data_IF_997670923558
#
_entry.id   IF_997670923558
#
_cell.length_a   1.000
_cell.length_b   1.000
_cell.length_c   1.000
_cell.angle_alpha   90.00
_cell.angle_beta   90.00
_cell.angle_gamma   90.00
#
_symmetry.space_group_name_H-M   'P 1'
#
loop_
_entity.id
_entity.type
_entity.pdbx_description
1 polymer ?
#
# COMPACT_ATOMS: atom_id res chain seq x y z
N UNK A 1 -30.42 5.02 33.59
CA UNK A 1 -30.36 3.87 32.49
C UNK A 1 -29.09 3.37 32.23
N UNK A 2 -29.10 2.10 32.78
CA UNK A 2 -27.98 1.33 32.71
C UNK A 2 -26.76 1.21 31.63
N UNK A 3 -25.37 1.91 31.72
CA UNK A 3 -24.82 1.52 30.62
C UNK A 3 -24.36 0.06 30.27
N UNK A 4 -25.46 -0.38 29.60
CA UNK A 4 -25.39 -1.89 29.14
C UNK A 4 -25.54 -2.04 27.68
N UNK A 5 -24.40 -2.91 27.35
CA UNK A 5 -24.77 -3.52 25.93
C UNK A 5 -26.72 -4.31 25.22
N UNK A 6 -26.80 -3.57 24.61
CA UNK A 6 -28.53 -4.31 23.85
C UNK A 6 -28.14 -5.36 23.98
N UNK A 7 -26.63 -5.90 22.92
CA UNK A 7 -26.83 -7.14 22.51
C UNK A 7 -26.47 -8.36 23.00
N UNK A 8 -25.48 -8.06 23.96
CA UNK A 8 -24.70 -8.94 24.70
C UNK A 8 -24.45 -8.37 26.67
N UNK A 9 -25.69 -7.44 27.52
CA UNK A 9 -25.44 -7.23 27.99
C UNK A 9 -24.84 -6.59 29.01
N UNK A 10 -23.50 -6.35 28.67
CA UNK A 10 -22.66 -6.25 29.44
C UNK A 10 -22.47 -4.77 29.97
N UNK A 11 -23.00 -4.55 31.34
CA UNK A 11 -22.47 -3.95 32.14
C UNK A 11 -21.47 -3.02 32.87
N UNK A 12 -21.04 -2.45 33.55
CA UNK A 12 -20.43 -2.16 34.63
C UNK A 12 -19.82 -3.01 35.34
N UNK A 13 -18.33 -3.43 35.56
CA UNK A 13 -18.27 -3.92 36.42
C UNK A 13 -16.80 -3.29 37.54
N UNK A 14 -17.24 -3.84 38.71
CA UNK A 14 -16.40 -3.59 40.22
C UNK A 14 -15.05 -4.50 40.09
N UNK A 15 -13.89 -3.57 39.92
CA UNK A 15 -12.28 -4.38 40.22
C UNK A 15 -11.66 -3.69 40.51
N UNK A 16 -10.47 -4.06 40.74
CA UNK A 16 -9.15 -2.88 41.36
C UNK A 16 -8.35 -2.73 40.52
N UNK A 17 -8.63 -1.39 40.68
CA UNK A 17 -6.88 -0.30 40.01
C UNK A 17 -5.51 -0.57 40.89
N UNK A 18 -4.91 -1.60 39.85
CA UNK A 18 -3.44 -1.62 40.66
C UNK A 18 -2.54 -0.65 40.17
N UNK A 19 -1.59 -0.04 40.70
CA UNK A 19 -0.52 0.61 40.38
C UNK A 19 0.59 -0.27 40.84
N UNK A 20 1.66 0.05 39.71
CA UNK A 20 2.45 -0.93 40.02
C UNK A 20 4.07 0.27 39.61
N UNK A 21 4.84 0.29 40.64
CA UNK A 21 6.03 0.74 40.56
C UNK A 21 7.25 0.13 39.94
N UNK A 22 8.61 0.35 39.36
CA UNK A 22 10.05 -0.28 39.48
C UNK A 22 10.12 -0.40 37.78
N UNK A 23 11.11 -0.82 38.01
CA UNK A 23 12.11 -0.73 36.52
C UNK A 23 11.13 -1.66 36.16
N UNK A 24 11.82 -1.64 34.61
CA UNK A 24 10.80 -3.16 33.33
C UNK A 24 11.75 -4.01 33.64
N UNK A 25 11.39 -5.17 33.31
CA UNK A 25 12.44 -6.09 33.33
C UNK A 25 13.81 -6.41 32.78
N UNK A 26 13.52 -5.79 31.52
CA UNK A 26 15.13 -5.42 30.62
C UNK A 26 15.95 -4.49 30.75
N UNK A 27 15.33 -3.71 31.85
CA UNK A 27 16.24 -3.11 32.54
C UNK A 27 17.14 -3.36 33.62
N UNK A 28 16.84 -5.21 34.23
CA UNK A 28 17.25 -5.31 35.57
C UNK A 28 16.34 -5.30 36.63
N UNK A 29 15.21 -4.72 36.54
CA UNK A 29 13.95 -4.54 37.60
C UNK A 29 13.23 -5.77 37.50
N UNK A 30 12.28 -6.05 38.91
CA UNK A 30 11.49 -6.68 38.70
C UNK A 30 10.01 -6.75 37.49
N UNK A 31 10.25 -5.29 37.16
CA UNK A 31 8.96 -5.60 36.18
C UNK A 31 7.44 -4.93 36.43
N UNK A 32 7.28 -5.26 38.14
CA UNK A 32 5.27 -5.42 38.64
C UNK A 32 5.65 -5.58 39.98
N UNK A 33 6.31 -4.91 40.36
CA UNK A 33 6.25 -4.62 41.94
C UNK A 33 4.84 -3.68 42.36
N UNK A 34 3.61 -4.37 43.27
CA UNK A 34 2.37 -3.61 43.23
C UNK A 34 2.68 -2.71 44.44
N UNK A 35 2.14 -1.68 44.34
CA UNK A 35 2.29 -0.28 45.43
C UNK A 35 0.64 -0.30 45.60
N UNK A 36 0.13 -0.11 45.17
CA UNK A 36 -1.47 0.29 45.71
C UNK A 36 -2.61 -0.47 45.12
N UNK A 37 -3.06 -0.77 45.29
CA UNK A 37 -4.82 -1.75 44.88
C UNK A 37 -5.74 -0.77 45.64
N UNK A 38 -6.79 0.13 44.60
CA UNK A 38 -8.35 0.53 45.11
C UNK A 38 -8.57 0.10 44.06
N UNK A 39 -10.13 0.39 44.64
CA UNK A 39 -11.51 -0.25 44.08
C UNK A 39 -11.92 0.85 43.04
N UNK A 40 -11.86 0.36 41.89
CA UNK A 40 -12.73 1.08 40.73
C UNK A 40 -14.16 0.49 39.97
N UNK A 41 -14.82 1.30 39.10
CA UNK A 41 -15.62 0.98 38.28
C UNK A 41 -15.17 0.95 36.79
N UNK A 42 -15.07 -0.47 36.04
CA UNK A 42 -15.33 -0.69 35.00
C UNK A 42 -15.95 -0.15 34.10
N UNK A 43 -15.72 0.44 33.43
CA UNK A 43 -17.20 1.08 32.24
C UNK A 43 -16.71 0.17 31.15
N UNK A 44 -17.88 -0.65 30.24
CA UNK A 44 -17.43 -0.91 29.29
C UNK A 44 -17.85 -0.40 28.27
N UNK A 45 -16.86 -0.31 26.91
CA UNK A 45 -16.59 0.90 26.18
C UNK A 45 -17.74 0.67 24.82
N UNK A 46 -19.04 1.38 25.40
CA UNK A 46 -20.59 1.24 24.72
C UNK A 46 -20.25 2.53 23.57
N UNK A 47 -20.70 1.91 22.59
CA UNK A 47 -20.72 3.28 21.06
C UNK A 47 -22.30 2.93 20.70
N UNK A 48 -22.65 4.02 20.37
CA UNK A 48 -24.07 4.53 20.07
C UNK A 48 -23.89 4.04 18.29
N UNK A 49 -24.82 3.00 17.93
CA UNK A 49 -24.00 2.34 16.42
C UNK A 49 -25.87 2.82 15.94
N UNK A 50 -25.89 3.20 14.41
CA UNK A 50 -26.91 2.84 13.71
C UNK A 50 -27.06 1.45 12.83
N UNK A 51 -28.05 0.37 13.53
CA UNK A 51 -28.21 -0.71 13.34
C UNK A 51 -28.73 -1.10 11.90
N UNK A 52 -28.33 -1.86 10.72
CA UNK A 52 -29.53 -2.17 9.82
C UNK A 52 -30.33 -3.41 10.28
N UNK A 53 -31.70 -3.15 10.42
CA UNK A 53 -32.74 -4.04 10.30
C UNK A 53 -33.63 -4.96 9.55
N UNK A 54 -34.14 -5.73 9.85
CA UNK A 54 -34.59 -6.64 8.91
C UNK A 54 -35.74 -6.43 7.48
N UNK A 55 -36.40 -4.76 7.34
CA UNK A 55 -36.34 -4.28 6.33
C UNK A 55 -36.01 -2.90 5.96
N UNK A 56 -34.62 -2.70 6.17
CA UNK A 56 -34.47 -0.91 5.64
C UNK A 56 -34.38 -0.45 6.98
N UNK A 57 -35.36 -0.44 7.70
CA UNK A 57 -34.94 0.19 8.94
C UNK A 57 -34.08 0.52 10.05
N UNK A 58 -33.67 1.41 10.22
CA UNK A 58 -32.31 1.85 11.05
C UNK A 58 -32.95 2.33 12.28
N UNK A 59 -31.95 1.48 13.43
CA UNK A 59 -32.55 1.81 14.71
C UNK A 59 -31.12 1.61 15.43
N UNK A 60 -31.07 2.94 16.43
CA UNK A 60 -29.98 3.37 17.16
C UNK A 60 -29.64 2.03 18.60
N UNK A 61 -28.95 1.35 18.45
CA UNK A 61 -28.43 0.88 19.30
C UNK A 61 -27.51 0.97 20.17
N UNK A 62 -27.29 0.71 21.72
CA UNK A 62 -25.97 1.28 22.34
C UNK A 62 -25.02 -0.04 22.47
N UNK A 63 -24.17 -0.53 21.77
CA UNK A 63 -23.35 -1.79 21.84
C UNK A 63 -21.84 -1.72 22.17
N UNK A 64 -21.70 -2.47 22.49
CA UNK A 64 -20.12 -2.52 22.67
C UNK A 64 -19.01 -2.81 21.65
N UNK A 65 -18.05 -2.59 22.39
CA UNK A 65 -17.05 -2.69 21.02
C UNK A 65 -16.49 -4.04 19.75
N UNK A 66 -16.61 -5.26 21.45
CA UNK A 66 -16.19 -6.27 20.93
C UNK A 66 -17.45 -6.85 20.12
N UNK A 67 -19.17 -6.62 20.31
CA UNK A 67 -19.63 -6.90 19.37
C UNK A 67 -19.59 -6.10 17.67
N UNK A 68 -19.23 -5.36 17.85
CA UNK A 68 -18.49 -4.37 16.97
C UNK A 68 -17.79 -5.23 15.95
N UNK A 69 -16.76 -5.29 16.91
CA UNK A 69 -15.73 -6.47 15.62
C UNK A 69 -15.84 -7.70 15.57
N UNK A 70 -16.63 -8.46 16.13
CA UNK A 70 -17.06 -9.94 15.92
C UNK A 70 -18.41 -9.87 14.90
N UNK A 71 -18.75 -8.44 14.26
CA UNK A 71 -19.41 -8.98 13.07
C UNK A 71 -20.74 -8.94 13.34
N UNK A 72 -21.05 -8.90 14.96
CA UNK A 72 -22.53 -8.91 15.21
C UNK A 72 -23.65 -8.40 14.96
N UNK A 73 -23.44 -7.30 14.27
CA UNK A 73 -23.78 -5.81 14.14
C UNK A 73 -23.65 -5.61 12.71
N UNK A 74 -24.59 -5.50 11.80
CA UNK A 74 -24.50 -4.70 10.45
C UNK A 74 -24.70 -3.20 10.69
N UNK A 75 -23.68 -2.51 10.15
CA UNK A 75 -23.51 -0.99 10.47
C UNK A 75 -24.15 -0.73 8.84
N UNK A 76 -25.42 0.29 9.14
CA UNK A 76 -26.06 1.24 7.65
C UNK A 76 -24.93 1.26 7.18
N UNK A 77 -24.52 1.11 5.85
CA UNK A 77 -23.08 2.04 5.28
C UNK A 77 -23.74 3.44 4.75
N UNK A 78 -23.42 4.18 4.68
CA UNK A 78 -23.46 5.66 4.34
C UNK A 78 -23.37 5.65 2.86
N UNK A 79 -21.97 5.35 2.77
CA UNK A 79 -21.50 5.46 0.89
C UNK A 79 -20.71 3.84 1.19
N UNK A 80 -20.84 3.37 -0.07
CA UNK A 80 -20.32 2.25 -0.34
C UNK A 80 -18.93 2.20 -0.21
N UNK A 81 -17.81 1.17 0.16
CA UNK A 81 -16.96 1.37 0.11
C UNK A 81 -16.06 1.23 -1.34
N UNK A 82 -15.18 2.26 -1.34
CA UNK A 82 -14.49 1.79 -2.65
C UNK A 82 -13.78 0.75 -3.17
N UNK A 83 -14.71 0.02 -4.18
CA UNK A 83 -14.45 -1.43 -4.68
C UNK A 83 -12.89 -0.59 -5.22
N UNK A 84 -12.06 -1.65 -4.48
CA UNK A 84 -10.74 -1.84 -5.25
C UNK A 84 -11.09 -2.67 -6.89
N UNK A 85 -10.12 -2.34 -7.89
CA UNK A 85 -10.98 -3.15 -8.58
C UNK A 85 -9.96 -4.52 -8.40
N UNK A 86 -10.53 -5.76 -7.82
CA UNK A 86 -10.29 -7.20 -7.85
C UNK A 86 -9.75 -7.27 -9.01
N UNK A 87 -8.15 -7.78 -8.29
CA UNK A 87 -7.36 -8.66 -9.15
C UNK A 87 -7.41 -8.99 -10.40
N UNK A 88 -8.01 -8.19 -11.75
CA UNK A 88 -8.51 -8.73 -13.09
C UNK A 88 -7.64 -9.65 -13.00
N UNK A 89 -8.30 -11.03 -12.97
CA UNK A 89 -7.65 -12.24 -13.42
C UNK A 89 -6.81 -12.09 -15.19
N UNK A 90 -5.73 -12.95 -14.69
CA UNK A 90 -4.72 -12.22 -15.92
C UNK A 90 -5.39 -12.69 -17.07
N UNK A 91 -5.32 -11.37 -17.67
CA UNK A 91 -6.02 -11.97 -19.41
C UNK A 91 -4.86 -13.10 -19.76
N UNK A 92 -6.03 -13.87 -20.01
CA UNK A 92 -5.18 -15.47 -20.34
C UNK A 92 -4.15 -15.02 -21.38
N UNK A 93 -3.28 -15.00 -22.21
CA UNK A 93 -2.46 -14.37 -22.90
C UNK A 93 -2.93 -15.13 -23.76
N UNK A 94 -3.51 -13.80 -24.80
CA UNK A 94 -4.30 -14.22 -25.84
C UNK A 94 -3.22 -14.01 -26.92
N UNK A 95 -2.95 -15.23 -27.59
CA UNK A 95 -1.46 -15.24 -28.66
C UNK A 95 -1.63 -14.41 -29.72
N UNK A 96 -0.50 -13.80 -30.04
CA UNK A 96 0.01 -13.34 -30.95
C UNK A 96 -1.14 -11.87 -31.40
N UNK A 97 -0.72 -10.77 -30.52
CA UNK A 97 -1.34 -9.41 -30.59
C UNK A 97 -0.17 -8.67 -32.04
N UNK A 98 -0.51 -8.75 -33.14
CA UNK A 98 0.07 -8.43 -34.25
C UNK A 98 0.12 -6.71 -33.78
N UNK A 99 1.44 -6.59 -33.45
CA UNK A 99 2.09 -5.13 -33.07
C UNK A 99 1.79 -4.16 -34.13
N UNK A 100 0.53 -3.25 -34.01
CA UNK A 100 0.58 -2.11 -34.91
C UNK A 100 1.66 -0.80 -34.88
N UNK A 101 1.67 -0.20 -36.82
CA UNK A 101 2.38 1.15 -36.10
C UNK A 101 2.54 2.38 -34.73
N UNK A 102 1.21 2.17 -34.82
CA UNK A 102 0.95 2.76 -33.02
C UNK A 102 1.08 2.46 -31.56
N UNK A 103 1.75 0.98 -31.57
CA UNK A 103 2.08 0.68 -30.50
C UNK A 103 3.36 1.28 -30.80
N UNK A 104 3.80 0.80 -32.07
CA UNK A 104 5.45 1.54 -31.42
C UNK A 104 5.49 2.97 -31.70
N UNK A 105 4.86 3.91 -31.88
CA UNK A 105 4.65 5.01 -31.87
C UNK A 105 4.56 5.57 -30.50
N UNK A 106 3.64 4.73 -29.79
CA UNK A 106 3.13 5.05 -28.22
C UNK A 106 4.12 4.37 -27.43
N UNK A 107 4.92 3.67 -27.84
CA UNK A 107 6.40 2.95 -26.81
C UNK A 107 7.10 3.84 -27.53
N UNK A 108 7.27 4.60 -28.50
CA UNK A 108 8.65 5.39 -28.43
C UNK A 108 8.36 7.03 -27.55
N UNK A 109 7.11 7.45 -27.86
CA UNK A 109 6.70 8.33 -26.68
C UNK A 109 7.12 8.34 -25.20
N UNK A 110 6.89 7.06 -25.29
CA UNK A 110 6.73 6.44 -23.90
C UNK A 110 8.49 6.58 -23.36
N UNK A 111 9.41 5.50 -24.27
CA UNK A 111 10.65 5.94 -24.01
C UNK A 111 11.32 7.36 -24.77
N UNK A 112 11.09 8.48 -24.64
CA UNK A 112 11.22 9.65 -25.02
C UNK A 112 12.27 9.58 -26.14
N UNK A 113 11.76 8.85 -27.16
CA UNK A 113 12.83 8.46 -28.49
C UNK A 113 11.87 9.46 -29.47
N UNK A 114 12.08 10.17 -30.20
CA UNK A 114 11.55 10.73 -31.59
C UNK A 114 12.03 9.84 -32.89
N UNK A 115 10.71 9.03 -33.52
CA UNK A 115 11.03 7.83 -34.52
C UNK A 115 10.49 9.12 -35.59
N UNK A 116 11.03 8.52 -37.28
CA UNK A 116 11.09 9.04 -38.21
C UNK A 116 9.90 8.29 -38.71
N UNK A 117 9.32 8.22 -39.46
CA UNK A 117 8.21 7.47 -40.82
C UNK A 117 8.92 6.07 -41.14
N UNK A 118 10.22 6.81 -41.61
CA UNK A 118 10.76 5.61 -42.17
C UNK A 118 11.59 4.31 -41.41
N UNK A 119 11.76 4.96 -39.97
CA UNK A 119 12.04 4.39 -38.45
C UNK A 119 11.18 3.51 -38.19
N UNK A 120 9.75 3.91 -38.07
CA UNK A 120 8.69 3.33 -37.79
C UNK A 120 8.27 1.99 -38.63
N UNK A 121 8.27 2.63 -40.22
CA UNK A 121 7.98 1.33 -40.94
C UNK A 121 9.54 0.35 -40.70
N UNK A 122 10.57 0.40 -40.16
CA UNK A 122 11.39 -0.99 -40.32
C UNK A 122 11.59 -1.03 -39.03
N UNK A 123 10.70 -0.56 -37.93
CA UNK A 123 11.26 -1.26 -36.65
C UNK A 123 9.87 -2.17 -36.19
N UNK A 124 8.90 -1.71 -36.95
CA UNK A 124 7.32 -2.14 -36.54
C UNK A 124 7.39 -3.71 -36.46
N UNK A 125 8.07 -4.45 -38.12
CA UNK A 125 8.29 -5.65 -38.65
C UNK A 125 9.14 -6.40 -37.68
N UNK A 126 10.45 -5.88 -36.60
CA UNK A 126 10.95 -6.05 -35.86
C UNK A 126 10.92 -6.35 -34.89
N UNK A 127 10.34 -5.45 -34.24
CA UNK A 127 9.50 -5.82 -32.90
C UNK A 127 8.44 -6.90 -32.93
N UNK A 128 7.76 -6.97 -33.83
CA UNK A 128 6.71 -7.90 -33.63
C UNK A 128 7.65 -9.38 -34.26
N UNK A 129 8.75 -9.29 -34.90
CA UNK A 129 9.58 -10.75 -34.60
C UNK A 129 10.01 -10.84 -32.99
N UNK A 130 10.44 -9.66 -32.82
CA UNK A 130 11.30 -10.19 -31.42
C UNK A 130 9.93 -10.18 -30.54
N UNK A 131 8.96 -9.74 -29.99
CA UNK A 131 7.72 -10.17 -29.41
C UNK A 131 7.10 -11.72 -29.72
N UNK A 132 6.88 -11.64 -30.89
CA UNK A 132 6.82 -13.23 -31.95
C UNK A 132 7.59 -14.28 -31.09
N UNK A 133 9.11 -13.78 -31.10
CA UNK A 133 10.20 -14.55 -30.26
C UNK A 133 9.73 -14.92 -28.56
N UNK A 134 9.32 -14.02 -28.07
CA UNK A 134 9.00 -14.04 -26.57
C UNK A 134 7.83 -15.02 -26.44
N UNK A 135 7.07 -14.66 -27.57
CA UNK A 135 5.99 -15.61 -27.17
C UNK A 135 6.21 -17.63 -26.63
N UNK A 136 7.22 -17.87 -27.32
CA UNK A 136 7.76 -19.14 -27.25
C UNK A 136 7.73 -19.32 -25.53
N UNK A 137 8.11 -18.28 -25.31
CA UNK A 137 8.21 -18.61 -23.08
C UNK A 137 6.49 -18.84 -22.71
N UNK A 138 5.37 -18.74 -23.37
CA UNK A 138 3.88 -19.07 -23.12
C UNK A 138 4.15 -20.96 -23.22
N UNK A 139 4.83 -21.49 -23.69
CA UNK A 139 4.71 -22.70 -23.70
C UNK A 139 5.05 -23.66 -22.26
N UNK A 140 5.71 -22.64 -21.41
CA UNK A 140 6.60 -23.57 -20.15
C UNK A 140 5.20 -23.37 -19.11
N UNK A 141 4.91 -23.98 -18.64
CA UNK A 141 3.75 -24.46 -17.27
C UNK A 141 4.54 -23.55 -16.14
N UNK A 142 4.00 -22.05 -15.74
CA UNK A 142 4.82 -21.37 -14.35
C UNK A 142 3.85 -21.50 -13.30
N UNK A 143 2.72 -22.25 -13.30
CA UNK A 143 1.79 -22.42 -12.08
C UNK A 143 2.31 -22.73 -10.81
N UNK A 144 2.33 -22.09 -9.87
CA UNK A 144 2.71 -22.23 -8.45
C UNK A 144 4.16 -21.77 -8.79
N UNK A 145 4.97 -21.48 -9.47
CA UNK A 145 6.37 -20.59 -9.61
C UNK A 145 6.27 -19.42 -9.16
N UNK A 146 6.82 -18.75 -7.72
CA UNK A 146 6.60 -17.36 -7.74
C UNK A 146 7.73 -16.31 -8.44
N UNK A 147 7.59 -15.03 -8.74
CA UNK A 147 8.63 -14.78 -9.50
C UNK A 147 10.12 -14.33 -9.06
N UNK A 148 11.06 -14.84 -9.26
CA UNK A 148 12.31 -14.08 -9.30
C UNK A 148 12.49 -12.59 -9.65
N UNK A 149 12.25 -11.81 -8.99
CA UNK A 149 13.11 -10.19 -9.07
C UNK A 149 14.54 -10.14 -8.71
N UNK A 150 15.23 -10.83 -8.18
CA UNK A 150 16.43 -10.55 -7.53
C UNK A 150 17.38 -11.71 -8.08
N UNK A 151 18.62 -12.37 -8.17
CA UNK A 151 19.00 -13.96 -8.60
C UNK A 151 19.39 -13.88 -6.92
N UNK A 152 19.87 -12.95 -5.75
CA UNK A 152 20.53 -12.44 -4.78
C UNK A 152 19.22 -12.25 -3.59
N UNK A 153 19.46 -13.01 -2.62
CA UNK A 153 18.29 -12.87 -1.45
C UNK A 153 19.32 -11.18 -0.33
N UNK A 154 18.53 -10.22 -0.63
CA UNK A 154 18.84 -8.68 0.11
C UNK A 154 18.03 -9.00 0.72
N UNK A 155 18.83 -8.73 2.14
CA UNK A 155 17.41 -8.42 3.35
C UNK A 155 18.16 -7.20 3.57
N UNK A 156 17.08 -6.16 4.25
CA UNK A 156 17.19 -4.88 4.93
C UNK A 156 18.74 -4.15 4.73
N UNK A 157 19.11 -3.93 3.64
CA UNK A 157 20.15 -3.36 3.17
C UNK A 157 20.11 -1.62 3.01
N UNK A 158 20.25 -1.65 4.65
CA UNK A 158 20.18 -0.05 5.18
C UNK A 158 21.71 0.77 5.32
N UNK A 159 21.40 1.72 4.49
CA UNK A 159 22.60 2.99 4.82
C UNK A 159 22.79 4.16 6.28
N UNK A 160 23.94 3.75 6.94
CA UNK A 160 23.65 4.85 7.72
C UNK A 160 23.08 6.23 7.79
N UNK A 161 22.76 7.03 8.44
CA UNK A 161 21.88 8.00 8.56
C UNK A 161 23.14 9.43 9.13
N UNK A 162 24.18 9.29 8.13
CA UNK A 162 25.40 10.00 8.66
C UNK A 162 25.05 10.90 7.23
N UNK A 163 25.94 12.50 7.48
CA UNK A 163 25.96 13.58 6.49
C UNK A 163 27.69 12.75 6.29
N UNK A 164 27.55 12.93 4.43
CA UNK A 164 28.61 13.04 4.29
C UNK A 164 28.83 14.03 3.07
N UNK A 165 30.01 14.24 2.82
CA UNK A 165 30.22 14.91 1.73
C UNK A 165 30.10 15.09 0.18
N UNK A 166 29.29 15.27 -0.15
CA UNK A 166 28.25 15.82 -1.31
C UNK A 166 29.76 16.34 -3.00
N UNK A 167 29.36 15.27 -4.05
CA UNK A 167 29.83 16.55 -5.10
C UNK A 167 30.05 18.05 -4.98
N UNK A 168 31.46 18.41 -5.23
CA UNK A 168 31.58 20.17 -4.94
C UNK A 168 30.66 20.68 -6.63
N UNK A 169 30.13 21.87 -6.21
CA UNK A 169 29.38 22.22 -7.37
C UNK A 169 30.11 22.20 -8.83
N UNK A 170 31.26 22.32 -8.80
CA UNK A 170 32.30 22.03 -10.15
C UNK A 170 31.97 20.80 -10.73
N UNK A 171 32.21 20.01 -9.54
CA UNK A 171 32.40 18.77 -10.01
C UNK A 171 31.24 17.66 -10.81
N UNK A 172 30.11 18.04 -9.94
CA UNK A 172 28.55 17.79 -10.48
C UNK A 172 28.66 18.41 -11.74
N UNK A 173 28.80 19.83 -12.05
CA UNK A 173 28.53 20.24 -13.70
C UNK A 173 29.94 20.13 -14.82
N UNK A 174 30.29 19.08 -14.00
CA UNK A 174 31.97 19.16 -15.24
C UNK A 174 31.05 18.59 -16.38
N UNK A 175 30.46 17.14 -16.54
CA UNK A 175 29.78 16.65 -17.96
C UNK A 175 28.70 17.41 -18.00
N UNK A 176 28.21 18.27 -17.72
CA UNK A 176 26.82 19.07 -17.88
C UNK A 176 26.68 19.70 -19.46
N UNK A 177 25.91 19.49 -20.09
CA UNK A 177 26.07 19.76 -21.77
C UNK A 177 26.06 21.23 -22.17
N UNK A 178 24.68 21.49 -21.01
CA UNK A 178 24.43 23.69 -21.01
C UNK A 178 24.54 23.13 -19.18
N UNK A 179 24.76 24.66 -18.94
CA UNK A 179 25.19 25.22 -17.49
C UNK A 179 25.40 26.23 -16.83
N UNK A 180 24.76 26.99 -16.32
CA UNK A 180 25.14 28.40 -15.99
C UNK A 180 25.78 28.47 -14.47
N UNK A 181 26.08 29.81 -14.06
CA UNK A 181 26.77 29.42 -12.56
C UNK A 181 26.22 29.40 -11.49
N UNK A 182 24.90 28.62 -11.84
CA UNK A 182 23.95 27.93 -10.92
C UNK A 182 23.88 26.36 -11.00
N UNK A 183 23.44 26.32 -12.29
CA UNK A 183 23.07 24.65 -12.24
C UNK A 183 22.96 24.37 -13.46
N UNK A 184 22.18 23.06 -13.78
CA UNK A 184 21.74 22.58 -15.48
C UNK A 184 20.97 23.37 -16.21
N UNK A 185 21.49 23.70 -17.42
CA UNK A 185 20.16 24.83 -18.40
C UNK A 185 19.56 23.78 -19.06
N UNK A 186 18.60 23.96 -18.66
CA UNK A 186 17.05 22.91 -19.68
C UNK A 186 16.28 24.35 -20.41
N UNK A 187 15.56 23.38 -21.72
CA UNK A 187 14.29 24.35 -22.17
C UNK A 187 13.32 24.48 -20.74
N UNK A 188 12.58 25.50 -20.65
CA UNK A 188 11.55 25.47 -19.67
C UNK A 188 10.12 24.80 -19.94
N UNK A 189 9.96 24.14 -19.17
CA UNK A 189 8.57 22.71 -18.51
C UNK A 189 7.48 24.05 -18.69
N UNK A 190 7.07 24.41 -20.06
CA UNK A 190 5.55 25.01 -20.14
C UNK A 190 4.68 24.17 -19.76
N UNK A 191 3.51 24.02 -18.93
CA UNK A 191 2.43 22.92 -19.70
C UNK A 191 1.88 23.40 -20.85
N UNK A 192 1.62 21.96 -21.63
CA UNK A 192 0.82 21.79 -22.69
C UNK A 192 -0.20 20.93 -22.36
#
# INVERSE_FOLDING_TARGET
MARACELCGKGPQIGNQVTIRGKKKYLGGVGTKVTGITKRQFKPNLQRVKVAGEGGNAAHLRVCVQCIRSGAVVKKVRTAPFQLPVKAAKPQAAGAMAISRSDVERVAHLARLDLDDAQLEALTPQIAGIVAYVDSLAAVDTAGVEPMAHAVELYNVLRADEVRAGLSHEAALASAPRKDAVGFKVPAVLEG
#
